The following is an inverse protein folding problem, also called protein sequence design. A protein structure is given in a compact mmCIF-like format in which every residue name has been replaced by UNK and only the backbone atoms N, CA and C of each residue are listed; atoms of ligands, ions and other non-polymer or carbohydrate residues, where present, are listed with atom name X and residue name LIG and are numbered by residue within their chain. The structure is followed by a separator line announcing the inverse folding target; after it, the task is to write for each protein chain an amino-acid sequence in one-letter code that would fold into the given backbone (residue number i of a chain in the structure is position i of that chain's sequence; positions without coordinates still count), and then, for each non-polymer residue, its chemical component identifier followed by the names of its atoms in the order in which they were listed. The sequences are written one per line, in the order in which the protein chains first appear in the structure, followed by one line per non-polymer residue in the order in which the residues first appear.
data_IF_546553357473
#
_entry.id   IF_546553357473
#
_cell.length_a   1.000
_cell.length_b   1.000
_cell.length_c   1.000
_cell.angle_alpha   90.00
_cell.angle_beta   90.00
_cell.angle_gamma   90.00
#
_symmetry.space_group_name_H-M   'P 1'
#
loop_
_entity.id
_entity.type
_entity.pdbx_description
1 polymer ?
#
# COMPACT_ATOMS: atom_id res chain seq x y z
N UNK A 1 -9.22 -32.78 -17.21
CA UNK A 1 -8.14 -32.04 -16.56
C UNK A 1 -8.71 -30.69 -17.59
N UNK A 2 -8.79 -29.85 -16.89
CA UNK A 2 -9.56 -28.16 -16.89
C UNK A 2 -8.67 -26.81 -16.91
N UNK A 3 -7.51 -26.61 -17.52
CA UNK A 3 -7.07 -25.92 -17.19
C UNK A 3 -7.52 -24.49 -17.26
N UNK A 4 -7.38 -24.11 -16.29
CA UNK A 4 -8.64 -22.57 -15.75
C UNK A 4 -7.92 -21.49 -16.67
N UNK A 5 -9.03 -20.44 -16.92
CA UNK A 5 -8.51 -19.28 -17.59
C UNK A 5 -7.94 -18.04 -16.57
N UNK A 6 -6.55 -17.85 -16.73
CA UNK A 6 -5.58 -17.10 -15.78
C UNK A 6 -6.21 -15.90 -17.03
N UNK A 7 -7.07 -14.70 -16.88
CA UNK A 7 -7.46 -13.57 -17.19
C UNK A 7 -5.62 -13.15 -16.88
N UNK A 8 -4.98 -12.96 -18.12
CA UNK A 8 -3.81 -12.07 -18.36
C UNK A 8 -4.38 -10.79 -17.81
N UNK A 9 -4.04 -10.14 -16.56
CA UNK A 9 -4.17 -8.55 -16.55
C UNK A 9 -3.20 -7.77 -17.22
N UNK A 10 -3.58 -7.15 -18.11
CA UNK A 10 -2.73 -5.63 -18.96
C UNK A 10 -3.04 -4.98 -17.77
N UNK A 11 -1.23 -4.36 -17.32
CA UNK A 11 -1.34 -2.77 -16.41
C UNK A 11 -1.64 -1.84 -17.26
N UNK A 12 -3.23 -1.11 -16.97
CA UNK A 12 -3.37 0.21 -17.64
C UNK A 12 -2.43 1.38 -17.01
N UNK A 13 -1.63 1.83 -17.82
CA UNK A 13 -0.82 2.79 -17.39
C UNK A 13 -1.48 4.18 -17.68
N UNK A 14 -2.08 4.62 -16.24
CA UNK A 14 -2.50 6.03 -16.04
C UNK A 14 -1.55 6.79 -15.33
N UNK A 15 -1.89 8.25 -15.62
CA UNK A 15 -0.67 8.79 -15.19
C UNK A 15 -1.19 10.64 -15.65
N UNK A 16 -1.31 11.25 -14.13
CA UNK A 16 -1.92 12.87 -14.56
C UNK A 16 -1.12 13.92 -15.08
N UNK A 17 0.16 13.02 -15.76
CA UNK A 17 1.28 14.00 -16.34
C UNK A 17 1.59 12.98 -17.47
N UNK A 18 1.49 13.92 -19.01
CA UNK A 18 1.92 13.62 -19.90
C UNK A 18 3.59 12.54 -19.91
N UNK A 19 3.23 11.55 -20.24
CA UNK A 19 4.43 10.64 -20.17
C UNK A 19 5.46 11.27 -21.49
N UNK A 20 6.63 11.27 -21.11
CA UNK A 20 7.85 12.00 -21.83
C UNK A 20 8.21 11.26 -22.96
N UNK A 21 7.97 10.66 -24.35
CA UNK A 21 8.50 9.37 -24.68
C UNK A 21 10.52 9.56 -25.22
N UNK A 22 11.03 10.95 -24.72
CA UNK A 22 11.98 11.04 -25.45
C UNK A 22 13.03 10.69 -24.07
N UNK A 23 12.96 10.21 -23.24
CA UNK A 23 13.62 9.46 -22.10
C UNK A 23 12.92 7.89 -21.78
N UNK A 24 14.29 6.84 -22.09
CA UNK A 24 14.27 5.69 -21.89
C UNK A 24 13.08 5.76 -20.48
N UNK A 25 11.90 4.99 -20.32
CA UNK A 25 10.92 4.84 -19.76
C UNK A 25 11.62 4.00 -18.18
N UNK A 26 11.38 4.54 -17.21
CA UNK A 26 11.96 4.31 -15.92
C UNK A 26 10.54 4.31 -15.31
N UNK A 27 10.45 3.31 -14.70
CA UNK A 27 9.03 3.41 -14.07
C UNK A 27 9.29 3.29 -12.35
N UNK A 28 10.26 3.10 -12.09
CA UNK A 28 11.17 3.35 -11.28
C UNK A 28 12.43 4.06 -11.33
N UNK A 29 12.95 5.28 -11.18
CA UNK A 29 14.35 5.84 -11.40
C UNK A 29 14.97 4.92 -10.18
N UNK A 30 16.51 4.46 -10.79
CA UNK A 30 17.13 3.80 -9.58
C UNK A 30 17.46 4.30 -8.22
N UNK A 31 16.09 4.34 -7.39
CA UNK A 31 16.20 5.21 -6.30
C UNK A 31 17.03 5.17 -5.19
N UNK A 32 17.43 6.22 -4.76
CA UNK A 32 18.30 6.09 -3.83
C UNK A 32 17.20 5.73 -2.41
N UNK A 33 16.55 5.58 -2.17
CA UNK A 33 15.05 5.38 -1.06
C UNK A 33 14.62 4.79 -1.62
N UNK A 34 13.22 4.07 -0.66
CA UNK A 34 12.19 3.46 -1.11
C UNK A 34 11.55 3.10 0.77
N UNK A 35 10.50 3.63 0.87
CA UNK A 35 9.58 3.45 1.38
C UNK A 35 8.05 3.41 1.49
N UNK A 36 7.75 2.26 2.60
CA UNK A 36 6.45 2.21 2.43
C UNK A 36 5.57 2.13 3.55
N UNK A 37 4.61 2.21 3.48
CA UNK A 37 3.28 2.26 4.66
C UNK A 37 2.22 1.23 4.21
N UNK A 38 2.20 0.33 5.12
CA UNK A 38 1.27 -0.90 4.22
C UNK A 38 0.32 -0.81 5.74
N UNK A 39 -0.90 -1.22 5.86
CA UNK A 39 -2.49 -1.28 6.23
C UNK A 39 -3.18 -2.36 6.08
N UNK A 40 -3.34 -2.81 7.51
CA UNK A 40 -4.27 -4.01 7.55
C UNK A 40 -5.11 -4.42 8.42
N UNK A 41 -6.30 -4.43 8.28
CA UNK A 41 -7.30 -4.22 8.94
C UNK A 41 -8.42 -5.53 8.93
N UNK A 42 -8.53 -5.95 10.36
CA UNK A 42 -9.08 -7.19 10.09
C UNK A 42 -10.91 -7.44 11.03
N UNK A 43 -10.84 -5.98 11.56
CA UNK A 43 -11.86 -5.37 11.97
C UNK A 43 -12.15 -6.96 13.33
N UNK A 44 -11.73 -6.78 14.50
CA UNK A 44 -11.70 -8.17 15.32
C UNK A 44 -12.60 -8.10 16.44
N UNK A 45 -13.62 -8.80 16.43
CA UNK A 45 -14.86 -8.92 17.19
C UNK A 45 -15.80 -7.89 16.99
N UNK A 46 -15.85 -7.17 15.69
CA UNK A 46 -16.69 -6.27 14.71
C UNK A 46 -17.65 -7.18 14.28
N UNK A 47 -18.76 -6.59 13.11
CA UNK A 47 -19.61 -7.40 12.26
C UNK A 47 -19.09 -6.73 11.33
N UNK A 48 -18.66 -7.67 10.40
CA UNK A 48 -18.15 -7.43 9.02
C UNK A 48 -16.00 -8.16 9.34
N UNK A 49 -15.49 -8.45 10.60
CA UNK A 49 -14.43 -9.40 10.67
C UNK A 49 -14.01 -9.88 9.73
N UNK A 50 -12.73 -10.11 9.01
CA UNK A 50 -11.80 -10.21 8.11
C UNK A 50 -10.63 -10.90 8.64
N UNK A 51 -10.41 -11.65 7.85
CA UNK A 51 -9.32 -12.93 8.30
C UNK A 51 -7.87 -12.79 7.44
N UNK A 52 -7.73 -12.02 6.61
CA UNK A 52 -6.78 -11.90 5.51
C UNK A 52 -6.24 -10.86 5.73
N UNK A 53 -6.57 -9.67 6.13
CA UNK A 53 -5.73 -8.68 5.32
C UNK A 53 -4.43 -8.63 6.56
N UNK A 54 -4.16 -9.18 7.63
CA UNK A 54 -2.98 -8.53 8.04
C UNK A 54 -2.13 -9.24 7.38
N UNK A 55 -2.16 -10.98 7.01
CA UNK A 55 -1.58 -11.93 6.19
C UNK A 55 -1.23 -11.04 4.84
N UNK A 56 -2.07 -10.17 4.48
CA UNK A 56 -1.95 -9.56 2.88
C UNK A 56 -0.45 -8.49 3.63
N UNK A 57 -0.77 -7.91 4.28
CA UNK A 57 0.61 -6.96 4.60
C UNK A 57 1.13 -7.59 5.30
N UNK A 58 2.16 -8.67 5.68
CA UNK A 58 3.12 -9.28 5.50
C UNK A 58 3.65 -10.10 4.79
N UNK A 59 2.64 -10.31 4.02
CA UNK A 59 3.14 -11.07 2.84
C UNK A 59 4.13 -10.10 2.13
N UNK A 60 3.01 -8.92 2.47
CA UNK A 60 3.70 -7.78 1.23
C UNK A 60 4.72 -7.57 1.44
N UNK A 61 5.29 -7.22 3.07
CA UNK A 61 6.33 -6.47 3.59
C UNK A 61 7.44 -7.23 3.12
N UNK A 62 7.37 -8.44 3.33
CA UNK A 62 8.39 -9.55 2.88
C UNK A 62 8.70 -9.74 1.19
N UNK A 63 7.87 -9.74 0.63
CA UNK A 63 7.60 -9.24 -0.80
C UNK A 63 8.77 -8.11 -1.37
N UNK A 64 8.71 -6.77 -1.06
CA UNK A 64 9.04 -5.64 -1.39
C UNK A 64 10.79 -5.89 -0.22
N UNK A 65 10.52 -5.94 0.76
CA UNK A 65 12.12 -6.41 1.45
C UNK A 65 13.22 -7.49 0.35
N UNK A 66 12.66 -8.66 0.04
CA UNK A 66 13.25 -9.33 -0.90
C UNK A 66 13.73 -9.39 -1.99
N UNK A 67 11.98 -8.75 -2.90
CA UNK A 67 12.60 -8.63 -4.40
C UNK A 67 12.61 -7.63 -5.11
N UNK A 68 12.48 -6.05 -3.55
CA UNK A 68 12.92 -4.86 -4.12
C UNK A 68 13.40 -3.86 -3.56
N UNK A 69 14.03 -5.04 -2.47
CA UNK A 69 15.63 -4.13 -2.04
C UNK A 69 14.64 -3.04 -0.96
N UNK A 70 13.51 -2.91 -0.48
CA UNK A 70 13.23 -1.94 0.62
C UNK A 70 13.63 -2.41 2.05
N UNK A 71 14.15 -1.54 2.73
CA UNK A 71 14.93 -1.46 3.88
C UNK A 71 14.20 -1.62 5.45
N UNK A 72 13.68 -2.47 5.87
CA UNK A 72 12.71 -2.51 7.28
C UNK A 72 12.60 -1.38 7.62
N UNK A 73 13.41 -0.56 8.15
CA UNK A 73 13.87 0.81 8.42
C UNK A 73 12.56 1.90 8.18
N UNK A 74 12.82 2.10 6.98
CA UNK A 74 11.63 2.43 5.64
C UNK A 74 10.85 2.47 5.65
N UNK A 75 9.82 1.24 6.23
CA UNK A 75 8.39 0.40 6.46
C UNK A 75 7.80 0.64 7.49
N UNK A 76 6.54 1.38 7.25
CA UNK A 76 5.59 1.57 8.45
C UNK A 76 4.71 0.52 8.31
N UNK A 77 4.11 -0.30 8.69
CA UNK A 77 3.14 -1.09 9.04
C UNK A 77 1.89 -0.73 10.42
N UNK A 78 0.69 -0.68 10.21
CA UNK A 78 -0.37 -0.50 10.83
C UNK A 78 -1.30 -1.58 10.73
N UNK A 79 -1.67 -2.28 11.78
CA UNK A 79 -2.80 -3.33 12.03
C UNK A 79 -3.22 -3.25 13.11
N UNK A 80 -4.57 -3.92 13.12
CA UNK A 80 -5.36 -3.66 14.59
C UNK A 80 -5.18 -5.75 15.26
N UNK A 81 -4.07 -5.97 15.23
CA UNK A 81 -3.41 -7.14 16.34
C UNK A 81 -3.14 -6.99 17.77
N UNK A 82 -3.50 -5.89 18.40
CA UNK A 82 -3.68 -5.59 18.94
C UNK A 82 -1.97 -5.23 19.98
N UNK A 83 -0.93 -5.09 19.23
CA UNK A 83 -0.21 -5.64 19.69
C UNK A 83 0.50 -4.10 20.14
N UNK A 84 0.27 -2.90 19.48
CA UNK A 84 0.56 -1.60 20.26
C UNK A 84 -0.35 -0.65 19.95
N UNK A 85 -1.20 0.80 20.36
CA UNK A 85 -1.38 1.46 20.30
C UNK A 85 -1.33 2.58 19.24
N UNK A 86 0.05 2.56 19.33
CA UNK A 86 0.16 3.69 17.89
C UNK A 86 0.22 2.71 16.74
N UNK A 87 0.02 1.84 16.60
CA UNK A 87 0.14 1.09 15.16
C UNK A 87 -0.89 0.16 14.73
N UNK A 88 -2.26 0.88 15.60
CA UNK A 88 -3.17 0.60 15.81
C UNK A 88 -3.82 1.48 13.98
N UNK A 89 -4.40 0.63 13.56
CA UNK A 89 -4.68 1.34 12.08
C UNK A 89 -5.74 2.15 12.33
N UNK A 90 -6.18 3.23 13.38
CA UNK A 90 -6.79 4.15 13.54
C UNK A 90 -7.23 5.39 12.12
N UNK A 91 -7.48 6.07 12.21
CA UNK A 91 -7.88 7.09 11.25
C UNK A 91 -7.22 8.03 11.48
N UNK A 92 -6.54 8.58 13.34
CA UNK A 92 -5.67 9.71 13.66
C UNK A 92 -4.01 8.65 13.06
N UNK A 93 -4.03 7.83 13.65
CA UNK A 93 -2.67 6.48 13.22
C UNK A 93 -2.62 6.92 11.45
N UNK A 94 -3.20 6.15 10.79
CA UNK A 94 -3.44 6.37 9.21
C UNK A 94 -3.01 7.63 8.67
N UNK A 95 -3.46 8.45 9.25
CA UNK A 95 -3.47 10.00 8.46
C UNK A 95 -2.32 10.60 9.25
N UNK A 96 -1.34 10.11 10.06
CA UNK A 96 -0.88 10.89 10.67
C UNK A 96 0.80 10.00 9.84
N UNK A 97 0.34 8.53 9.53
CA UNK A 97 1.97 8.06 8.97
C UNK A 97 1.75 8.43 7.29
N UNK A 98 0.58 8.56 6.81
CA UNK A 98 0.72 9.46 5.75
C UNK A 98 1.25 10.62 4.98
N UNK A 99 0.51 11.45 6.30
CA UNK A 99 1.48 12.25 5.99
C UNK A 99 3.28 12.79 6.25
N UNK A 100 3.78 11.85 7.42
CA UNK A 100 5.38 11.35 7.78
C UNK A 100 5.73 10.92 6.10
N UNK A 101 4.89 9.96 5.57
CA UNK A 101 5.47 9.65 4.17
C UNK A 101 5.62 10.25 3.36
N UNK A 102 4.95 11.01 2.70
CA UNK A 102 4.98 12.34 1.79
C UNK A 102 5.85 13.02 2.42
N UNK A 103 6.30 13.78 3.39
CA UNK A 103 7.08 14.72 4.12
C UNK A 103 8.60 14.09 4.13
N UNK A 104 8.40 13.06 4.19
CA UNK A 104 10.05 12.74 4.09
C UNK A 104 10.57 11.82 2.92
N UNK A 105 9.59 11.97 1.75
CA UNK A 105 9.53 11.51 0.58
C UNK A 105 9.99 12.74 -0.79
N UNK A 106 11.12 12.69 -1.25
CA UNK A 106 12.18 13.58 -2.28
C UNK A 106 11.71 13.01 -3.72
N UNK A 107 11.58 14.06 -4.87
CA UNK A 107 11.77 13.60 -6.24
C UNK A 107 13.03 12.10 -6.24
N UNK A 108 13.13 11.69 -7.06
CA UNK A 108 13.21 9.99 -7.33
C UNK A 108 13.60 9.07 -6.42
N UNK A 109 12.69 9.62 -5.26
CA UNK A 109 11.87 8.40 -4.42
C UNK A 109 11.19 7.24 -4.79
N UNK A 110 10.86 6.06 -4.05
CA UNK A 110 9.89 4.92 -4.41
C UNK A 110 9.32 4.92 -3.43
N UNK A 111 8.10 5.08 -3.20
CA UNK A 111 7.17 5.28 -2.16
C UNK A 111 6.05 3.90 -2.47
N UNK A 112 5.86 3.30 -1.35
CA UNK A 112 4.68 2.03 -1.76
C UNK A 112 3.42 2.71 -0.54
N UNK A 113 2.13 2.54 -0.96
CA UNK A 113 1.15 2.48 0.35
C UNK A 113 0.54 1.22 -0.34
N UNK A 114 0.07 0.44 0.61
CA UNK A 114 -0.57 -0.39 0.28
C UNK A 114 -1.27 -0.62 1.81
N UNK A 115 -3.24 -0.93 1.18
CA UNK A 115 -4.02 -1.09 2.06
C UNK A 115 -5.07 -2.10 2.01
N UNK A 116 -5.08 -3.32 2.82
CA UNK A 116 -5.72 -4.77 2.99
C UNK A 116 -6.95 -4.35 4.03
N UNK A 117 -8.03 -4.38 3.64
CA UNK A 117 -9.24 -3.96 4.46
C UNK A 117 -10.77 -4.31 3.33
N UNK A 118 -11.76 -3.16 4.32
CA UNK A 118 -13.15 -3.03 4.19
C UNK A 118 -13.00 -1.80 2.49
N UNK A 119 -13.83 -1.70 1.53
CA UNK A 119 -13.85 -0.92 1.44
C UNK A 119 -15.21 -0.29 0.79
N UNK A 120 -15.61 0.99 0.89
CA UNK A 120 -16.76 1.54 0.60
C UNK A 120 -17.00 3.01 -0.13
N UNK A 121 -18.25 3.04 -1.18
CA UNK A 121 -18.55 3.98 -1.69
C UNK A 121 -19.29 5.22 -1.05
N UNK A 122 -18.96 6.23 -0.31
CA UNK A 122 -20.20 6.95 0.19
C UNK A 122 -20.85 7.79 -1.14
N UNK A 123 -22.21 7.45 -1.24
CA UNK A 123 -23.00 8.36 -2.22
C UNK A 123 -22.72 9.62 -2.17
N UNK A 124 -22.42 10.61 -2.94
CA UNK A 124 -22.71 11.69 -2.36
C UNK A 124 -24.11 11.97 -2.46
N UNK A 125 -24.68 12.73 -1.40
CA UNK A 125 -25.66 13.05 -1.25
C UNK A 125 -25.69 14.54 -1.73
N UNK A 126 -26.31 14.72 -3.06
CA UNK A 126 -26.79 15.78 -3.74
C UNK A 126 -27.56 16.65 -3.13
N UNK A 127 -26.91 17.62 -2.14
CA UNK A 127 -28.38 18.72 -1.27
C UNK A 127 -28.42 19.87 -1.65
#
# INVERSE_FOLDING_TARGET
QTLGNLSKQIPQLSGSRPIQMNRPFQFIPNSTRKRALLIGINYPGQQGELSGCHNDVMNMKEYIIDTHGFTESDIKVLMDNGSDQDEEPTFANIMRECRRLVAESRAGDSVLFHFSGHGGRLREDIN
#
